data_IF_884526199210
#
_entry.id   IF_884526199210
#
_cell.length_a   1.000
_cell.length_b   1.000
_cell.length_c   1.000
_cell.angle_alpha   90.00
_cell.angle_beta   90.00
_cell.angle_gamma   90.00
#
_symmetry.space_group_name_H-M   'P 1'
#
loop_
_entity.id
_entity.type
_entity.pdbx_description
1 polymer ?
#
# COMPACT_ATOMS: atom_id res chain seq x y z
N UNK A 1 17.43 2.65 9.18
CA UNK A 1 16.70 1.34 10.07
C UNK A 1 15.31 1.20 9.36
N UNK A 2 15.92 0.10 7.83
CA UNK A 2 14.63 0.02 7.06
C UNK A 2 14.15 -1.22 6.99
N UNK A 3 14.82 -2.27 8.01
CA UNK A 3 14.89 -3.91 7.93
C UNK A 3 13.45 -3.97 7.91
N UNK A 4 12.50 -4.17 8.15
CA UNK A 4 10.66 -4.19 8.17
C UNK A 4 10.36 -4.07 7.22
N UNK A 5 11.06 -2.91 6.23
CA UNK A 5 10.93 -2.65 4.75
C UNK A 5 11.47 -3.67 3.71
N UNK A 6 12.38 -3.46 4.08
CA UNK A 6 13.09 -4.78 3.00
C UNK A 6 12.79 -6.12 3.24
N UNK A 7 12.35 -6.61 4.89
CA UNK A 7 11.64 -7.48 4.97
C UNK A 7 10.79 -8.00 4.46
N UNK A 8 9.50 -7.14 3.85
CA UNK A 8 8.06 -6.84 3.95
C UNK A 8 8.33 -6.91 2.42
N UNK A 9 9.13 -6.48 1.98
CA UNK A 9 9.74 -6.60 -0.12
C UNK A 9 10.25 -8.25 -0.43
N UNK A 10 11.40 -8.88 0.60
CA UNK A 10 11.34 -9.98 0.48
C UNK A 10 9.71 -10.89 0.45
N UNK A 11 9.80 -10.53 1.63
CA UNK A 11 8.04 -11.61 2.05
C UNK A 11 7.07 -11.52 0.50
N UNK A 12 6.75 -10.38 0.11
CA UNK A 12 5.79 -9.43 -0.91
C UNK A 12 6.28 -10.74 -2.03
N UNK A 13 7.94 -10.00 -2.57
CA UNK A 13 8.41 -11.35 -3.69
C UNK A 13 8.10 -12.67 -3.46
N UNK A 14 8.76 -13.52 -2.42
CA UNK A 14 8.67 -14.75 -1.96
C UNK A 14 7.58 -15.25 -2.41
N UNK A 15 6.20 -14.36 -2.17
CA UNK A 15 5.11 -15.06 -2.23
C UNK A 15 3.97 -14.56 -3.08
N UNK A 16 4.44 -14.03 -3.50
CA UNK A 16 4.03 -13.36 -5.25
C UNK A 16 4.42 -14.08 -6.09
N UNK A 17 5.22 -13.79 -6.17
CA UNK A 17 6.47 -14.16 -7.60
C UNK A 17 7.34 -15.35 -7.41
N UNK A 18 7.67 -16.31 -6.69
CA UNK A 18 8.47 -17.04 -6.08
C UNK A 18 9.66 -16.78 -5.54
N UNK A 19 10.16 -17.80 -5.23
CA UNK A 19 11.95 -17.58 -4.88
C UNK A 19 12.85 -17.65 -5.55
N UNK A 20 12.57 -17.88 -7.12
CA UNK A 20 13.48 -17.62 -8.07
C UNK A 20 13.53 -16.09 -8.64
N UNK A 21 12.64 -15.54 -8.32
CA UNK A 21 12.45 -14.24 -8.69
C UNK A 21 13.09 -13.38 -7.18
N UNK A 22 12.93 -13.49 -6.18
CA UNK A 22 13.24 -13.12 -4.77
C UNK A 22 14.89 -13.63 -4.95
N UNK A 23 15.44 -14.52 -4.87
CA UNK A 23 17.13 -14.75 -5.36
C UNK A 23 17.59 -13.89 -6.86
N UNK A 24 17.29 -13.95 -7.67
CA UNK A 24 17.45 -13.40 -8.98
C UNK A 24 17.47 -11.66 -8.46
N UNK A 25 16.51 -10.69 -7.50
CA UNK A 25 16.75 -9.76 -7.40
C UNK A 25 17.61 -9.57 -6.24
N UNK A 26 17.64 -10.19 -5.49
CA UNK A 26 18.27 -9.94 -4.31
C UNK A 26 19.73 -10.07 -4.47
N UNK A 27 19.89 -11.10 -5.32
CA UNK A 27 21.36 -10.90 -6.01
C UNK A 27 21.69 -9.60 -6.82
N UNK A 28 20.96 -9.47 -7.83
CA UNK A 28 21.47 -7.88 -8.56
C UNK A 28 21.11 -6.91 -7.47
N UNK A 29 20.68 -6.46 -6.67
CA UNK A 29 20.36 -5.64 -5.37
C UNK A 29 21.51 -5.74 -4.41
N UNK A 30 22.78 -6.97 -4.48
CA UNK A 30 23.80 -6.84 -3.46
C UNK A 30 23.00 -7.27 -2.06
N UNK A 31 22.10 -8.13 -1.92
CA UNK A 31 21.45 -8.47 -0.93
C UNK A 31 21.65 -9.97 -0.94
N UNK A 32 21.49 -10.35 0.43
CA UNK A 32 21.96 -11.57 0.12
C UNK A 32 20.43 -12.72 0.13
N UNK A 33 20.57 -13.29 -0.76
CA UNK A 33 19.55 -14.03 -1.56
C UNK A 33 18.74 -15.15 -0.31
N UNK A 34 19.82 -15.36 1.18
CA UNK A 34 18.80 -16.70 2.25
C UNK A 34 17.96 -15.47 2.72
N UNK A 35 18.05 -14.04 2.86
CA UNK A 35 16.95 -13.02 3.34
C UNK A 35 17.41 -12.15 3.98
N UNK A 36 17.19 -10.71 4.58
CA UNK A 36 16.91 -9.81 4.92
C UNK A 36 17.34 -9.83 6.73
N UNK A 37 18.52 -9.36 7.17
CA UNK A 37 18.52 -9.42 8.28
C UNK A 37 18.22 -8.32 9.00
N UNK A 38 17.32 -8.11 10.07
CA UNK A 38 16.68 -7.25 10.87
C UNK A 38 17.72 -5.93 11.79
N UNK A 39 19.16 -6.45 11.49
CA UNK A 39 19.83 -6.55 12.84
C UNK A 39 21.46 -5.53 12.17
N UNK A 40 21.48 -5.51 10.48
CA UNK A 40 22.20 -4.73 9.94
C UNK A 40 21.84 -3.54 9.77
N UNK A 41 22.57 -2.56 9.30
CA UNK A 41 22.37 -1.40 9.20
C UNK A 41 22.32 -1.18 7.67
N UNK A 42 20.90 -1.14 6.99
CA UNK A 42 20.48 -1.06 5.76
C UNK A 42 20.36 0.35 4.95
N UNK A 43 21.11 0.37 4.34
CA UNK A 43 21.24 1.93 3.58
C UNK A 43 19.81 2.17 2.39
N UNK A 44 19.27 3.32 2.68
CA UNK A 44 18.17 3.77 2.50
C UNK A 44 17.80 3.16 0.77
N UNK A 45 18.83 3.27 0.43
CA UNK A 45 19.38 2.77 -1.06
C UNK A 45 18.54 1.94 -1.26
N UNK A 46 18.63 0.75 -0.11
CA UNK A 46 18.54 -1.33 -0.34
C UNK A 46 16.85 -1.47 -0.95
N UNK A 47 16.01 -0.39 -0.33
CA UNK A 47 14.79 -0.66 -0.79
C UNK A 47 14.51 -0.33 -1.94
N UNK A 48 15.21 0.88 -2.36
CA UNK A 48 14.87 0.92 -3.94
C UNK A 48 15.52 0.40 -5.05
N UNK A 49 16.36 -0.45 -4.63
CA UNK A 49 17.47 -1.32 -5.26
C UNK A 49 16.70 -2.18 -5.31
N UNK A 50 15.91 -3.21 -4.12
CA UNK A 50 15.31 -4.43 -4.28
C UNK A 50 13.80 -3.97 -4.97
N UNK A 51 13.13 -3.07 -4.72
CA UNK A 51 12.37 -2.57 -5.92
C UNK A 51 12.21 -2.46 -7.28
N UNK A 52 13.25 -1.61 -7.48
CA UNK A 52 13.63 -1.74 -9.19
C UNK A 52 14.16 -2.67 -9.33
N UNK A 53 14.64 -3.67 -9.07
CA UNK A 53 15.29 -5.47 -9.89
C UNK A 53 14.03 -6.23 -9.69
N UNK A 54 13.11 -6.23 -8.56
CA UNK A 54 11.97 -6.91 -8.87
C UNK A 54 11.06 -6.78 -10.10
N UNK A 55 10.63 -5.35 -9.71
CA UNK A 55 9.92 -4.58 -10.93
C UNK A 55 10.20 -4.85 -12.29
N UNK A 56 11.96 -4.92 -12.90
CA UNK A 56 12.17 -5.41 -14.03
C UNK A 56 12.15 -6.70 -13.92
N UNK A 57 11.98 -7.84 -13.20
CA UNK A 57 11.93 -8.60 -13.58
C UNK A 57 10.52 -9.58 -13.59
N UNK A 58 9.34 -8.70 -12.70
CA UNK A 58 8.02 -9.14 -12.86
C UNK A 58 7.35 -8.31 -14.07
N UNK A 59 7.79 -7.57 -14.79
CA UNK A 59 7.27 -6.33 -15.88
C UNK A 59 6.30 -5.28 -15.60
N UNK A 60 6.50 -4.68 -14.43
CA UNK A 60 6.17 -3.69 -13.97
C UNK A 60 6.88 -2.07 -13.69
N UNK A 61 6.66 -1.30 -13.40
CA UNK A 61 7.46 -0.31 -12.74
C UNK A 61 7.62 -0.90 -11.24
N UNK A 62 8.37 0.30 -10.47
CA UNK A 62 8.83 0.39 -8.86
C UNK A 62 7.42 1.04 -8.44
N UNK A 63 7.26 2.30 -8.55
CA UNK A 63 5.84 2.88 -8.53
C UNK A 63 4.59 1.76 -8.30
N UNK A 64 4.18 1.07 -8.89
CA UNK A 64 3.29 0.20 -8.89
C UNK A 64 3.27 -0.78 -7.99
N UNK A 65 4.78 -1.67 -8.29
CA UNK A 65 5.13 -2.31 -7.23
C UNK A 65 4.95 -1.96 -6.13
N UNK A 66 5.34 -0.75 -5.49
CA UNK A 66 5.31 -0.39 -4.28
C UNK A 66 3.72 -0.23 -3.79
N UNK A 67 2.84 0.20 -5.02
CA UNK A 67 1.30 -0.08 -4.54
C UNK A 67 1.28 -1.16 -4.29
N UNK A 68 1.12 -2.41 -5.05
CA UNK A 68 1.09 -3.68 -4.94
C UNK A 68 1.62 -4.13 -3.13
N UNK A 69 2.73 -3.66 -2.79
CA UNK A 69 3.30 -4.42 -1.81
C UNK A 69 2.46 -3.86 -0.85
N UNK A 70 2.12 -2.28 -1.22
CA UNK A 70 0.99 -1.46 0.15
C UNK A 70 0.06 -2.30 0.32
N UNK A 71 -0.73 -2.49 -0.61
CA UNK A 71 -1.90 -3.39 -0.42
C UNK A 71 -1.75 -4.56 -0.09
N UNK A 72 -0.48 -5.33 -0.13
CA UNK A 72 -0.28 -6.94 0.52
C UNK A 72 -0.11 -7.09 1.75
N UNK A 73 0.41 -5.71 2.32
CA UNK A 73 1.34 -5.70 3.42
C UNK A 73 -0.61 -5.02 4.23
N UNK A 74 -1.42 -4.39 4.08
CA UNK A 74 -2.39 -4.00 4.36
C UNK A 74 -3.36 -5.00 4.77
N UNK A 75 -3.59 -5.99 4.13
CA UNK A 75 -4.22 -7.51 4.09
C UNK A 75 -3.57 -8.38 5.31
N UNK A 76 -2.19 -8.22 5.89
CA UNK A 76 -2.19 -9.25 6.83
C UNK A 76 -2.15 -8.58 8.07
N UNK A 77 -2.87 -9.74 8.82
CA UNK A 77 -4.17 -9.46 10.08
C UNK A 77 -3.38 -8.93 10.69
N UNK A 78 -2.04 -8.60 11.18
CA UNK A 78 -1.59 -7.63 12.16
C UNK A 78 -1.84 -6.50 11.58
N UNK A 79 -1.21 -5.91 10.57
CA UNK A 79 -1.34 -4.47 10.59
C UNK A 79 -2.94 -4.47 9.55
N UNK A 80 -3.49 -5.32 9.02
CA UNK A 80 -4.80 -5.06 9.51
C UNK A 80 -5.71 -4.25 10.43
N UNK A 81 -5.49 -5.30 11.90
CA UNK A 81 -6.04 -5.05 12.81
C UNK A 81 -5.42 -3.53 13.44
N UNK A 82 -3.99 -3.29 13.55
CA UNK A 82 -3.70 -2.31 13.47
C UNK A 82 -4.33 -0.83 13.09
N UNK A 83 -4.36 -1.06 11.67
CA UNK A 83 -5.33 0.16 10.40
C UNK A 83 -6.98 0.07 11.15
N UNK A 84 -7.53 -1.34 11.31
CA UNK A 84 -8.85 -0.78 11.67
C UNK A 84 -8.82 -0.46 13.14
N UNK A 85 -8.01 -0.03 14.05
CA UNK A 85 -8.19 0.22 15.35
C UNK A 85 -7.85 2.26 14.68
N UNK A 86 -7.42 2.47 13.58
CA UNK A 86 -7.90 4.12 13.73
C UNK A 86 -9.06 4.51 13.50
N UNK A 87 -9.76 3.90 12.65
CA UNK A 87 -11.80 4.31 12.55
C UNK A 87 -11.96 3.28 12.92
N UNK A 88 -13.55 3.76 12.68
CA UNK A 88 -14.74 2.48 12.72
C UNK A 88 -15.36 2.29 11.17
N UNK A 89 -14.96 3.37 11.02
CA UNK A 89 -15.17 3.39 8.82
C UNK A 89 -14.43 4.00 8.46
N UNK A 90 -14.33 4.16 7.12
CA UNK A 90 -13.14 4.58 6.32
C UNK A 90 -13.01 5.87 6.23
N UNK A 91 -14.17 6.64 6.50
CA UNK A 91 -13.48 8.25 6.57
C UNK A 91 -12.89 8.89 7.98
N UNK A 92 -13.20 7.99 9.08
CA UNK A 92 -12.68 8.04 10.45
C UNK A 92 -11.26 8.06 10.33
N UNK A 93 -11.27 6.69 9.77
CA UNK A 93 -9.99 5.94 8.92
C UNK A 93 -8.82 7.06 8.78
N UNK A 94 -9.30 7.50 7.64
CA UNK A 94 -8.74 8.65 6.57
C UNK A 94 -8.31 9.97 7.46
N UNK A 95 -9.13 10.24 8.01
CA UNK A 95 -8.96 11.44 9.11
C UNK A 95 -8.44 11.47 10.16
N UNK A 96 -7.96 9.91 10.67
CA UNK A 96 -6.59 10.10 11.90
C UNK A 96 -5.85 9.55 11.40
N UNK A 97 -5.07 9.70 9.82
CA UNK A 97 -3.83 8.28 9.18
C UNK A 97 -2.70 9.49 10.09
N UNK A 98 -2.56 11.17 10.04
CA UNK A 98 -1.64 11.72 11.19
C UNK A 98 -1.09 11.28 12.09
N UNK A 99 -1.95 10.30 13.39
CA UNK A 99 -1.82 10.11 14.15
C UNK A 99 -1.25 8.75 13.88
N UNK A 100 -1.34 7.86 13.05
CA UNK A 100 -0.31 6.11 12.40
C UNK A 100 0.57 6.68 12.86
N UNK A 101 1.74 7.03 12.64
CA UNK A 101 3.37 7.38 13.22
C UNK A 101 3.17 6.79 14.34
N UNK A 102 2.63 7.97 15.30
CA UNK A 102 2.62 7.92 16.79
C UNK A 102 2.10 6.83 17.17
N UNK A 103 1.34 5.73 16.84
CA UNK A 103 0.46 5.33 16.84
C UNK A 103 1.60 3.77 16.87
N UNK A 104 1.82 3.62 15.82
CA UNK A 104 3.14 2.41 15.28
C UNK A 104 3.91 2.26 16.10
N UNK A 105 4.77 3.85 16.27
CA UNK A 105 5.89 3.70 17.10
C UNK A 105 5.55 3.07 19.34
N UNK A 106 4.33 3.09 19.03
CA UNK A 106 3.66 2.70 20.56
C UNK A 106 3.88 1.15 20.89
N UNK A 107 3.98 0.60 19.38
CA UNK A 107 3.81 -1.11 19.51
C UNK A 107 5.18 -1.62 18.16
N UNK A 108 5.50 -1.20 17.24
CA UNK A 108 6.45 -1.30 16.21
C UNK A 108 7.68 -0.44 16.78
N UNK A 109 9.10 -0.28 17.37
CA UNK A 109 9.94 0.45 18.09
C UNK A 109 10.63 0.24 16.96
N UNK A 110 11.13 -0.37 15.49
CA UNK A 110 12.16 -0.34 14.55
C UNK A 110 10.62 -0.12 13.49
N UNK A 111 9.66 0.23 13.01
CA UNK A 111 9.06 1.11 12.20
C UNK A 111 9.34 2.21 12.33
N UNK A 112 9.77 2.70 11.36
CA UNK A 112 10.40 4.63 10.83
C UNK A 112 8.78 4.36 9.78
N UNK A 113 7.46 4.51 9.99
CA UNK A 113 7.10 5.33 9.40
C UNK A 113 6.73 7.08 9.04
N UNK A 114 6.88 7.57 7.44
CA UNK A 114 6.94 8.38 7.38
C UNK A 114 5.63 9.45 8.23
N UNK A 115 6.33 10.88 8.92
CA UNK A 115 4.56 11.40 9.05
C UNK A 115 4.17 11.89 7.34
N UNK A 116 2.64 11.55 7.88
CA UNK A 116 1.68 12.20 7.10
C UNK A 116 1.09 13.52 7.16
N UNK A 117 0.21 13.98 7.20
CA UNK A 117 -0.32 15.49 6.65
C UNK A 117 -1.64 15.01 6.07
N UNK A 118 -2.76 15.00 6.73
CA UNK A 118 -4.17 14.72 6.41
C UNK A 118 -5.30 16.45 6.07
N UNK A 119 -5.78 16.63 5.13
CA UNK A 119 -6.31 17.80 4.84
C UNK A 119 -7.50 17.51 4.28
N UNK A 120 -8.70 18.26 4.77
CA UNK A 120 -10.18 17.52 4.60
C UNK A 120 -10.37 18.23 3.36
N UNK A 121 -10.53 18.16 1.79
CA UNK A 121 -11.10 18.92 1.15
C UNK A 121 -13.11 19.05 0.71
N UNK A 122 -13.09 19.63 -0.16
CA UNK A 122 -15.08 19.50 -0.24
C UNK A 122 -15.50 18.25 -0.56
N UNK A 123 -14.61 17.68 -1.46
CA UNK A 123 -14.73 16.04 -1.62
C UNK A 123 -13.51 15.13 -1.38
N UNK A 124 -13.51 14.67 0.27
CA UNK A 124 -12.33 14.12 0.71
C UNK A 124 -11.64 14.50 1.43
N UNK A 125 -10.32 14.07 1.04
CA UNK A 125 -9.11 14.28 2.10
C UNK A 125 -7.85 14.15 0.52
N UNK A 126 -6.98 15.42 1.33
CA UNK A 126 -5.44 15.31 0.54
C UNK A 126 -4.45 14.63 1.70
N UNK A 127 -3.87 13.53 1.38
CA UNK A 127 -2.96 13.15 2.25
C UNK A 127 -1.34 14.11 1.73
N UNK A 128 -0.77 14.39 2.33
CA UNK A 128 0.79 14.81 2.23
C UNK A 128 2.22 13.77 3.21
N UNK A 129 2.17 12.84 2.01
CA UNK A 129 3.26 12.22 3.52
C UNK A 129 4.77 12.72 3.21
N UNK A 130 5.64 13.03 4.29
CA UNK A 130 6.84 13.47 4.39
C UNK A 130 7.61 12.08 3.81
N UNK A 131 7.60 11.62 2.77
CA UNK A 131 8.54 11.14 1.97
C UNK A 131 8.94 10.92 0.51
N UNK A 132 9.40 9.71 0.06
CA UNK A 132 9.80 9.67 -1.33
C UNK A 132 8.48 9.06 -2.21
N UNK A 133 8.68 9.14 -3.50
CA UNK A 133 7.78 8.59 -4.03
C UNK A 133 7.05 7.10 -3.98
N UNK A 134 8.57 6.66 -3.75
CA UNK A 134 7.80 5.01 -3.33
C UNK A 134 7.09 5.09 -2.25
N UNK A 135 7.49 5.53 -1.14
CA UNK A 135 6.61 5.60 -0.32
C UNK A 135 4.85 6.04 -0.30
N UNK A 136 4.71 7.34 -1.29
CA UNK A 136 3.27 7.40 -2.20
C UNK A 136 3.13 6.43 -2.38
N UNK A 137 3.16 5.39 -3.23
CA UNK A 137 2.33 4.59 -3.98
C UNK A 137 1.96 3.54 -2.95
N UNK A 138 3.42 3.30 -2.12
CA UNK A 138 2.81 2.07 -1.47
C UNK A 138 1.60 2.36 -0.35
N UNK A 139 1.39 3.68 0.03
CA UNK A 139 0.64 4.42 1.09
C UNK A 139 -0.56 4.46 0.20
N UNK A 140 -0.62 4.93 -1.36
CA UNK A 140 -1.86 4.10 -1.81
C UNK A 140 -2.59 3.50 -2.17
N UNK A 141 -1.80 1.90 -2.02
CA UNK A 141 -2.13 0.95 -2.13
C UNK A 141 -2.48 0.24 -0.60
N UNK A 142 -2.00 0.98 0.32
CA UNK A 142 -2.54 0.68 1.95
C UNK A 142 -4.18 1.27 1.63
N UNK A 143 -4.56 2.42 1.37
CA UNK A 143 -5.47 2.87 1.35
C UNK A 143 -6.80 2.35 0.37
N UNK A 144 -5.94 1.36 -0.64
CA UNK A 144 -7.06 1.29 -1.71
C UNK A 144 -7.51 -0.11 -0.92
N UNK A 145 -6.79 -1.04 -0.28
CA UNK A 145 -6.84 -2.20 0.49
C UNK A 145 -7.84 -2.00 1.65
N UNK A 146 -7.29 -0.50 2.52
CA UNK A 146 -8.20 -0.57 3.26
C UNK A 146 -9.43 -0.23 2.95
N UNK A 147 -10.17 0.81 1.47
CA UNK A 147 -11.35 1.15 1.27
C UNK A 147 -11.91 -0.38 0.84
N UNK A 148 -11.70 -1.32 0.45
CA UNK A 148 -12.50 -2.37 0.53
C UNK A 148 -12.25 -3.21 1.37
N UNK A 149 -11.16 -3.27 2.23
CA UNK A 149 -11.49 -3.57 3.74
C UNK A 149 -13.08 -3.27 4.39
N UNK A 150 -13.15 -1.87 4.50
CA UNK A 150 -14.26 -1.11 4.83
C UNK A 150 -15.65 -1.41 3.73
N UNK A 151 -15.85 -1.77 2.75
CA UNK A 151 -16.70 -1.92 1.71
C UNK A 151 -16.82 -0.76 1.01
N UNK A 152 -16.13 0.04 1.10
CA UNK A 152 -16.05 1.79 0.55
C UNK A 152 -15.57 1.70 -0.63
N UNK A 153 -16.40 2.01 -1.75
CA UNK A 153 -15.27 2.91 -3.12
C UNK A 153 -14.90 4.35 -2.68
N UNK A 154 -13.67 3.93 -2.90
CA UNK A 154 -12.75 5.50 -3.03
C UNK A 154 -12.00 5.30 -4.34
N UNK A 155 -12.23 6.56 -4.56
CA UNK A 155 -11.13 6.72 -5.53
C UNK A 155 -10.01 7.80 -5.01
N UNK A 156 -8.87 6.89 -5.55
CA UNK A 156 -7.68 6.96 -5.02
C UNK A 156 -6.83 7.96 -5.95
N UNK A 157 -6.22 8.86 -5.87
CA UNK A 157 -4.87 9.83 -6.76
C UNK A 157 -4.22 10.03 -6.44
N UNK A 158 -2.88 9.81 -7.11
CA UNK A 158 -1.47 10.31 -6.70
C UNK A 158 -1.19 11.66 -7.46
N UNK A 159 -1.38 12.82 -7.42
CA UNK A 159 -0.68 13.86 -8.21
C UNK A 159 0.30 14.56 -7.24
N UNK A 160 1.22 14.58 -7.62
CA UNK A 160 2.45 15.81 -7.35
C UNK A 160 3.07 14.41 -6.32
N UNK A 161 3.29 15.18 -4.99
CA UNK A 161 3.50 14.59 -3.73
C UNK A 161 2.14 14.29 -2.94
N UNK A 162 1.21 14.46 -3.11
CA UNK A 162 0.04 14.30 -2.79
C UNK A 162 -0.91 12.94 -3.37
N UNK A 163 -1.43 12.29 -2.18
CA UNK A 163 -2.71 11.37 -2.50
C UNK A 163 -3.95 11.95 -2.46
N UNK A 164 -5.18 12.02 -2.93
CA UNK A 164 -6.26 12.77 -3.57
C UNK A 164 -7.39 11.23 -3.00
N UNK A 165 -7.93 11.27 -2.13
CA UNK A 165 -8.77 10.16 -1.85
C UNK A 165 -10.38 11.01 -1.39
N UNK A 166 -11.52 10.65 -2.31
CA UNK A 166 -12.43 10.60 -3.01
C UNK A 166 -13.47 9.56 -2.26
N UNK A 167 -14.64 9.67 -1.71
CA UNK A 167 -15.61 8.51 -1.47
C UNK A 167 -16.70 9.18 -2.29
N UNK A 168 -16.83 8.63 -3.74
CA UNK A 168 -17.87 9.32 -4.10
C UNK A 168 -19.59 8.86 -3.62
N UNK A 169 -20.30 9.51 -3.17
CA UNK A 169 -21.80 9.11 -3.03
C UNK A 169 -22.47 8.66 -4.08
N UNK A 170 -22.62 7.37 -3.92
CA UNK A 170 -23.55 6.93 -5.18
C UNK A 170 -24.77 7.01 -4.87
N UNK A 171 -25.52 7.98 -5.14
CA UNK A 171 -27.02 8.26 -5.32
C UNK A 171 -27.34 6.70 -6.64
N UNK A 172 -27.96 6.00 -5.13
CA UNK A 172 -28.45 4.79 -6.10
C UNK A 172 -29.10 4.89 -7.08
N UNK A 173 -28.00 4.42 -8.10
CA UNK A 173 -29.22 4.40 -9.71
C UNK A 173 -29.29 2.90 -9.34
N UNK A 174 -30.02 2.53 -9.83
CA UNK A 174 -31.03 1.40 -10.02
C UNK A 174 -29.75 0.21 -11.14
N UNK A 175 -28.77 -0.52 -10.94
CA UNK A 175 -28.08 -1.10 -12.02
C UNK A 175 -28.71 -1.65 -12.62
N UNK A 176 -28.25 -1.74 -13.97
CA UNK A 176 -28.65 -2.47 -15.42
C UNK A 176 -27.89 -3.94 -14.31
N UNK A 177 -29.31 -4.86 -15.01
CA UNK A 177 -29.44 -6.06 -14.82
C UNK A 177 -28.39 -6.88 -15.50
N UNK A 178 -27.61 -7.35 -14.71
CA UNK A 178 -26.76 -8.51 -15.15
C UNK A 178 -26.59 -10.05 -14.96
N UNK A 179 -26.73 -10.41 -16.01
CA UNK A 179 -26.60 -11.74 -16.01
C UNK A 179 -25.73 -12.10 -16.92
N UNK A 180 -24.97 -13.41 -16.47
CA UNK A 180 -23.83 -14.04 -16.88
C UNK A 180 -24.13 -15.04 -18.00
N UNK A 181 -25.40 -15.71 -18.15
CA UNK A 181 -25.53 -16.59 -18.62
C UNK A 181 -26.84 -15.94 -20.04
N UNK A 182 -27.32 -14.73 -19.88
CA UNK A 182 -28.35 -14.34 -21.02
C UNK A 182 -27.72 -13.11 -21.52
N UNK A 183 -27.72 -12.92 -23.37
CA UNK A 183 -26.56 -11.86 -23.81
C UNK A 183 -28.05 -11.02 -23.67
N UNK A 184 -29.20 -11.13 -23.72
CA UNK A 184 -30.47 -9.80 -23.85
C UNK A 184 -30.38 -9.28 -22.73
N UNK A 185 -29.70 -9.37 -21.79
CA UNK A 185 -29.94 -8.89 -20.02
C UNK A 185 -29.03 -7.72 -20.48
N UNK A 186 -29.48 -6.03 -19.58
CA UNK A 186 -28.68 -5.41 -19.87
C UNK A 186 -28.76 -4.57 -21.86
N UNK A 187 -29.47 -4.82 -22.39
CA UNK A 187 -29.57 -4.55 -24.14
C UNK A 187 -31.02 -3.56 -23.91
N UNK A 188 -31.16 -2.61 -22.79
CA UNK A 188 -32.25 -1.46 -22.89
C UNK A 188 -31.22 0.11 -22.56
#
# INVERSE_FOLDING_TARGET
MHGLVNRSIEYFARQTHGDAVWTAAATAAGVDPRGVELMCEQDDSTARRLLHEIAALVGCSPPELAGDIGAWVAQRSAIRRLLRFAGRDFASFVTTLDELRGRARLVLRDLELPAISVAPLPRGWKLTPACDEVWLHALAGVLHAMADDYGVLAVIEIRGDAILVDVPVVDFNEGRPFSISDPSVGAA
#
